data_IF_093694537442
#
_entry.id   IF_093694537442
#
_cell.length_a   1.000
_cell.length_b   1.000
_cell.length_c   1.000
_cell.angle_alpha   90.00
_cell.angle_beta   90.00
_cell.angle_gamma   90.00
#
_symmetry.space_group_name_H-M   'P 1'
#
loop_
_entity.id
_entity.type
_entity.pdbx_description
1 polymer ?
#
# COMPACT_ATOMS: atom_id res chain seq x y z
N UNK A 1 5.10 15.47 6.88
CA UNK A 1 4.01 14.41 7.57
C UNK A 1 4.96 13.93 8.73
N UNK A 2 5.13 13.87 9.72
CA UNK A 2 5.81 13.79 10.79
C UNK A 2 5.62 12.25 11.56
N UNK A 3 6.50 11.35 12.65
CA UNK A 3 6.45 10.02 12.84
C UNK A 3 5.18 10.07 13.77
N UNK A 4 4.59 11.19 14.66
CA UNK A 4 3.70 10.85 15.75
C UNK A 4 2.23 11.10 14.75
N UNK A 5 2.29 11.69 13.42
CA UNK A 5 1.07 11.75 12.78
C UNK A 5 1.25 10.54 11.98
N UNK A 6 1.82 9.50 11.61
CA UNK A 6 2.39 8.12 11.11
C UNK A 6 2.03 6.84 12.56
N UNK A 7 2.02 7.38 13.51
CA UNK A 7 1.48 6.50 15.05
C UNK A 7 0.01 6.95 14.88
N UNK A 8 -0.53 7.82 14.95
CA UNK A 8 -1.92 8.38 14.55
C UNK A 8 -2.63 7.95 14.15
N UNK A 9 -2.21 7.24 12.75
CA UNK A 9 -2.89 6.93 11.61
C UNK A 9 -2.68 5.59 11.76
N UNK A 10 -1.99 4.66 12.38
CA UNK A 10 -1.68 3.38 12.17
C UNK A 10 -2.66 3.18 13.53
N UNK A 11 -2.79 4.11 14.42
CA UNK A 11 -3.66 3.83 15.50
C UNK A 11 -5.23 3.19 14.96
N UNK A 12 -5.71 4.26 14.07
CA UNK A 12 -7.02 4.65 13.81
C UNK A 12 -7.34 3.28 13.17
N UNK A 13 -6.56 2.29 12.37
CA UNK A 13 -7.08 1.04 11.81
C UNK A 13 -6.44 0.07 12.63
N UNK A 14 -7.57 -1.07 12.83
CA UNK A 14 -6.93 -2.78 13.13
C UNK A 14 -5.56 -3.36 12.13
N UNK A 15 -5.03 -3.87 13.10
CA UNK A 15 -4.04 -4.58 11.83
C UNK A 15 -5.59 -5.44 11.03
N UNK A 16 -6.78 -6.17 11.52
CA UNK A 16 -7.51 -6.56 11.26
C UNK A 16 -8.27 -5.99 10.08
N UNK A 17 -8.60 -5.01 10.20
CA UNK A 17 -9.53 -3.90 9.63
C UNK A 17 -8.59 -3.42 8.28
N UNK A 18 -6.87 -3.55 8.26
CA UNK A 18 -6.13 -2.91 7.19
C UNK A 18 -6.32 -4.62 6.42
N UNK A 19 -6.42 -5.83 6.98
CA UNK A 19 -6.22 -6.53 6.55
C UNK A 19 -7.66 -7.02 5.60
N UNK A 20 -8.36 -7.21 6.19
CA UNK A 20 -10.03 -6.89 5.79
C UNK A 20 -9.93 -6.08 4.26
N UNK A 21 -9.51 -4.48 4.35
CA UNK A 21 -9.48 -3.56 3.14
C UNK A 21 -8.58 -4.22 2.22
N UNK A 22 -7.66 -4.64 2.70
CA UNK A 22 -6.71 -5.03 1.78
C UNK A 22 -6.96 -6.54 0.68
N UNK A 23 -7.44 -7.23 1.18
CA UNK A 23 -8.29 -8.63 1.28
C UNK A 23 -9.64 -8.02 0.02
N UNK A 24 -10.19 -7.28 0.38
CA UNK A 24 -11.42 -6.36 0.02
C UNK A 24 -11.17 -5.78 -1.56
N UNK A 25 -10.23 -5.32 -1.61
CA UNK A 25 -9.50 -4.67 -2.31
C UNK A 25 -8.49 -5.18 -3.92
N UNK A 26 -8.70 -6.56 -3.14
CA UNK A 26 -7.76 -7.30 -4.84
C UNK A 26 -8.81 -8.29 -4.93
N UNK A 27 -10.12 -8.68 -4.33
CA UNK A 27 -11.00 -9.40 -4.39
C UNK A 27 -11.80 -8.79 -5.49
N UNK A 28 -12.17 -7.76 -5.10
CA UNK A 28 -13.29 -6.78 -6.29
C UNK A 28 -12.45 -6.59 -7.36
N UNK A 29 -13.14 -7.22 -8.50
CA UNK A 29 -13.29 -6.39 -9.81
C UNK A 29 -14.20 -5.32 -9.95
N UNK A 30 -14.05 -4.19 -10.11
CA UNK A 30 -14.57 -3.15 -10.59
C UNK A 30 -16.21 -2.88 -9.84
N UNK A 31 -16.00 -2.03 -8.89
CA UNK A 31 -17.24 -1.03 -8.34
C UNK A 31 -17.37 -1.47 -6.97
N UNK A 32 -16.95 -0.46 -5.90
CA UNK A 32 -17.53 -0.12 -4.75
C UNK A 32 -16.60 -1.06 -3.70
N UNK A 33 -15.71 -0.54 -3.11
CA UNK A 33 -15.24 -0.26 -2.02
C UNK A 33 -15.83 0.46 -0.85
N UNK A 34 -17.20 -0.21 -0.57
CA UNK A 34 -18.37 0.72 0.43
C UNK A 34 -17.59 0.71 1.68
N UNK A 35 -16.79 -0.45 1.93
CA UNK A 35 -16.03 0.11 3.59
C UNK A 35 -14.78 1.11 3.53
N UNK A 36 -13.69 1.14 2.51
CA UNK A 36 -13.13 2.11 2.38
C UNK A 36 -13.28 3.66 2.09
N UNK A 37 -14.63 3.34 0.96
CA UNK A 37 -15.57 4.82 0.31
C UNK A 37 -15.65 5.47 1.47
N UNK A 38 -15.17 6.57 1.87
CA UNK A 38 -15.52 7.64 2.90
C UNK A 38 -15.14 7.74 4.07
N UNK A 39 -14.59 6.40 4.83
CA UNK A 39 -13.85 6.80 6.58
C UNK A 39 -12.05 6.93 6.08
N UNK A 40 -11.28 7.16 4.98
CA UNK A 40 -10.15 7.02 4.95
C UNK A 40 -10.19 8.43 3.69
N UNK A 41 -9.48 9.67 4.63
CA UNK A 41 -9.53 10.75 3.60
C UNK A 41 -8.37 10.53 2.27
N UNK A 42 -8.17 11.13 1.13
CA UNK A 42 -7.46 11.42 0.05
C UNK A 42 -5.78 11.25 0.68
N UNK A 43 -5.54 12.30 1.79
CA UNK A 43 -4.94 12.43 2.61
C UNK A 43 -4.19 10.91 3.27
N UNK A 44 -5.07 10.43 4.19
CA UNK A 44 -4.49 9.30 4.72
C UNK A 44 -4.45 7.96 3.83
N UNK A 45 -5.44 8.21 2.59
CA UNK A 45 -4.88 7.06 1.56
C UNK A 45 -3.64 6.84 1.10
N UNK A 46 -3.18 8.55 0.71
CA UNK A 46 -1.64 8.67 0.06
C UNK A 46 -0.91 8.13 1.01
N UNK A 47 -0.72 8.46 2.15
CA UNK A 47 0.33 7.87 3.41
C UNK A 47 0.20 6.16 3.60
N UNK A 48 -0.96 5.54 3.08
CA UNK A 48 -0.96 4.30 3.34
C UNK A 48 -0.47 3.94 2.48
N UNK A 49 -0.96 3.89 0.92
CA UNK A 49 -0.17 3.64 -0.07
C UNK A 49 1.71 3.97 -0.23
N UNK A 50 1.96 5.08 0.58
CA UNK A 50 4.01 5.45 0.79
C UNK A 50 4.34 4.79 1.55
N UNK A 51 3.83 3.87 2.74
CA UNK A 51 3.67 3.31 3.36
C UNK A 51 3.80 1.57 2.77
N UNK A 52 3.30 1.30 2.41
CA UNK A 52 3.36 0.09 2.38
C UNK A 52 4.27 -0.16 0.86
N UNK A 53 4.17 0.71 -0.71
CA UNK A 53 5.33 0.64 -1.29
C UNK A 53 6.83 0.42 -0.34
N UNK A 54 6.84 1.47 0.73
CA UNK A 54 8.48 1.61 1.92
C UNK A 54 8.56 0.38 1.88
N UNK A 55 7.03 -0.85 2.63
CA UNK A 55 7.34 -1.73 3.21
C UNK A 55 7.61 -2.96 2.27
N UNK A 56 7.09 -2.87 1.00
CA UNK A 56 7.46 -3.76 -0.18
C UNK A 56 9.08 -3.58 -0.66
N UNK A 57 9.59 -2.19 -0.98
CA UNK A 57 10.65 -2.18 -1.13
C UNK A 57 12.43 -2.49 0.28
N UNK A 58 11.30 -2.86 1.24
CA UNK A 58 12.06 -3.33 2.37
C UNK A 58 12.28 -4.96 2.43
N UNK A 59 11.05 -5.31 2.05
CA UNK A 59 11.24 -6.73 2.12
C UNK A 59 12.45 -7.37 0.63
N UNK A 60 12.01 -6.77 -0.04
CA UNK A 60 12.87 -7.35 -0.93
C UNK A 60 14.29 -7.39 -1.15
N UNK A 61 14.54 -5.82 -0.78
CA UNK A 61 15.99 -5.75 0.14
C UNK A 61 16.33 -7.01 1.08
N UNK A 62 15.56 -7.73 2.40
CA UNK A 62 15.37 -8.22 3.01
C UNK A 62 15.77 -9.92 2.16
N UNK A 63 14.83 -10.02 0.80
CA UNK A 63 15.45 -10.84 0.12
C UNK A 63 16.82 -11.17 -0.65
N UNK A 64 17.17 -9.80 -0.64
CA UNK A 64 18.85 -10.10 -0.60
C UNK A 64 18.98 -9.17 -1.94
N UNK A 65 18.09 -8.42 -2.63
CA UNK A 65 18.24 -7.20 -3.65
C UNK A 65 18.79 -5.82 -2.99
N UNK A 66 19.79 -4.80 -3.81
CA UNK A 66 20.26 -3.88 -3.12
C UNK A 66 18.97 -3.15 -3.47
N UNK A 67 18.78 -1.88 -2.66
CA UNK A 67 17.81 -0.87 -3.03
C UNK A 67 17.33 -0.26 -4.56
N UNK A 68 18.31 0.16 -4.59
CA UNK A 68 18.09 0.56 -6.48
C UNK A 68 17.45 -1.26 -7.42
N UNK A 69 17.45 -2.56 -7.18
CA UNK A 69 16.79 -3.21 -7.43
C UNK A 69 15.68 -3.22 -6.83
N UNK A 70 15.49 -3.43 -5.69
CA UNK A 70 14.07 -3.56 -4.77
C UNK A 70 13.28 -2.16 -5.32
N UNK A 71 13.52 -1.18 -5.84
CA UNK A 71 13.15 0.03 -6.40
C UNK A 71 12.62 -0.30 -7.96
N UNK A 72 13.22 -0.66 -8.78
CA UNK A 72 13.17 -1.09 -10.25
C UNK A 72 11.99 -2.27 -9.93
N UNK A 73 12.04 -3.38 -9.20
CA UNK A 73 11.30 -4.07 -9.22
C UNK A 73 9.45 -4.01 -8.73
N UNK A 74 9.89 -3.14 -7.57
CA UNK A 74 8.54 -2.25 -7.07
C UNK A 74 7.77 -1.82 -8.84
N UNK A 75 8.87 -0.66 -9.62
CA UNK A 75 8.10 -0.24 -10.01
C UNK A 75 7.65 -1.22 -11.15
N UNK A 76 8.90 -2.10 -11.21
CA UNK A 76 7.45 -3.24 -12.93
C UNK A 76 6.67 -3.99 -11.80
N UNK A 77 6.47 -4.30 -10.90
CA UNK A 77 5.42 -4.64 -10.50
C UNK A 77 4.04 -3.63 -10.51
N UNK A 78 4.19 -2.23 -10.37
CA UNK A 78 3.37 -1.21 -10.62
C UNK A 78 2.60 -1.25 -11.83
N UNK A 79 3.73 -1.36 -13.22
CA UNK A 79 3.25 -1.37 -14.39
C UNK A 79 2.76 -2.16 -14.92
N UNK A 80 2.77 -3.27 -14.22
CA UNK A 80 2.07 -4.96 -14.64
C UNK A 80 0.77 -4.88 -14.12
N UNK A 81 0.65 -4.34 -12.96
CA UNK A 81 -0.46 -4.20 -12.02
C UNK A 81 -1.64 -3.33 -12.69
N UNK A 82 -1.47 -2.04 -13.36
CA UNK A 82 -1.72 -1.19 -14.30
C UNK A 82 -2.04 -1.39 -15.48
N UNK A 83 -1.86 -2.82 -16.06
CA UNK A 83 -1.57 -3.16 -17.30
C UNK A 83 -0.68 -2.52 -18.53
N UNK A 84 0.04 -1.97 -17.55
CA UNK A 84 1.68 -2.05 -18.56
C UNK A 84 2.27 -2.79 -19.52
N UNK A 85 2.89 -3.25 -20.22
CA UNK A 85 3.89 -4.26 -20.70
C UNK A 85 5.10 -3.79 -20.27
N UNK A 86 5.92 -4.37 -20.03
CA UNK A 86 7.39 -4.61 -19.47
C UNK A 86 8.02 -3.97 -20.80
#
# INVERSE_FOLDING_TARGET
MNINEIKELARKFTPEQLENCITMAIEQKEGHIQVCDGQVSGEVLEVINTLAKAQTVRELMEQGMSEIEAIRELARRIRLAQGGKL
#
